data_IF_993918962384
#
_entry.id   IF_993918962384
#
_cell.length_a   1.000
_cell.length_b   1.000
_cell.length_c   1.000
_cell.angle_alpha   90.00
_cell.angle_beta   90.00
_cell.angle_gamma   90.00
#
_symmetry.space_group_name_H-M   'P 1'
#
loop_
_entity.id
_entity.type
_entity.pdbx_description
1 polymer ?
#
# COMPACT_ATOMS: atom_id res chain seq x y z
N UNK A 1 61.07 23.84 15.13
CA UNK A 1 60.71 22.99 13.36
C UNK A 1 58.96 24.07 13.66
N UNK A 2 59.37 24.66 12.87
CA UNK A 2 58.13 25.63 13.07
C UNK A 2 57.11 24.87 11.65
N UNK A 3 55.72 24.62 11.54
CA UNK A 3 54.53 24.13 11.12
C UNK A 3 54.07 25.76 10.44
N UNK A 4 54.27 25.90 9.66
CA UNK A 4 53.73 26.38 8.59
C UNK A 4 52.60 25.29 7.64
N UNK A 5 51.60 25.49 8.74
CA UNK A 5 50.58 24.95 7.70
C UNK A 5 49.74 25.69 6.93
N UNK A 6 49.75 25.74 5.60
CA UNK A 6 48.79 26.23 4.72
C UNK A 6 47.43 26.45 5.19
N UNK A 7 46.83 27.55 4.68
CA UNK A 7 45.71 27.95 5.09
C UNK A 7 44.75 27.02 4.45
N UNK A 8 45.38 26.25 3.63
CA UNK A 8 44.22 25.38 3.42
C UNK A 8 44.59 23.97 3.67
N UNK A 9 45.29 23.52 4.37
CA UNK A 9 45.52 22.60 5.47
C UNK A 9 44.56 23.07 6.80
N UNK A 10 44.73 23.90 7.38
CA UNK A 10 43.97 24.36 8.36
C UNK A 10 42.38 24.30 8.07
N UNK A 11 42.11 24.85 6.76
CA UNK A 11 40.63 24.39 6.43
C UNK A 11 40.10 23.09 6.30
N UNK A 12 40.79 22.17 5.60
CA UNK A 12 40.88 20.91 5.58
C UNK A 12 40.58 20.41 6.84
N UNK A 13 41.61 20.36 7.98
CA UNK A 13 41.58 19.62 9.36
C UNK A 13 40.74 20.27 10.56
N UNK A 14 39.87 21.58 9.86
CA UNK A 14 38.84 21.85 10.46
C UNK A 14 37.15 20.84 9.96
N UNK A 15 37.39 21.34 8.52
CA UNK A 15 36.34 20.35 7.57
C UNK A 15 36.21 18.98 8.20
N UNK A 16 37.49 18.23 8.43
CA UNK A 16 37.68 16.77 8.76
C UNK A 16 37.13 16.43 9.88
N UNK A 17 37.57 17.31 11.16
CA UNK A 17 37.00 17.46 12.79
C UNK A 17 35.08 17.59 12.92
N UNK A 18 34.40 18.57 11.77
CA UNK A 18 33.21 18.85 11.62
C UNK A 18 32.51 17.38 11.17
N UNK A 19 33.38 16.64 10.38
CA UNK A 19 32.26 15.76 9.43
C UNK A 19 32.54 14.58 11.25
N UNK A 20 33.90 14.67 11.20
CA UNK A 20 34.03 13.25 12.51
C UNK A 20 32.91 13.44 13.31
N UNK A 21 32.84 14.95 13.79
CA UNK A 21 31.58 14.86 14.79
C UNK A 21 30.76 14.81 14.53
N UNK A 22 30.39 15.06 13.11
CA UNK A 22 28.89 14.39 12.73
C UNK A 22 28.36 13.19 12.56
N UNK A 23 29.63 12.18 12.01
CA UNK A 23 29.77 10.92 12.36
C UNK A 23 29.38 10.58 13.59
N UNK A 24 30.06 10.86 14.71
CA UNK A 24 29.74 10.06 16.24
C UNK A 24 28.50 10.50 16.70
N UNK A 25 27.58 11.85 16.32
CA UNK A 25 26.52 12.32 16.64
C UNK A 25 25.56 11.33 15.83
N UNK A 26 26.24 10.66 14.30
CA UNK A 26 24.77 9.95 13.95
C UNK A 26 25.06 8.87 14.53
N UNK A 27 26.29 8.70 14.89
CA UNK A 27 26.33 6.62 15.46
C UNK A 27 26.08 6.40 16.86
N UNK A 28 25.92 7.47 17.99
CA UNK A 28 25.23 7.67 18.71
C UNK A 28 23.74 7.82 18.60
N UNK A 29 23.51 8.15 17.87
CA UNK A 29 21.58 8.47 17.87
C UNK A 29 21.66 7.17 17.14
N UNK A 30 22.06 6.51 16.34
CA UNK A 30 22.04 4.96 15.72
C UNK A 30 22.13 4.29 17.13
N UNK A 31 22.73 4.03 17.87
CA UNK A 31 23.09 3.03 19.11
C UNK A 31 21.78 3.61 19.91
N UNK A 32 20.74 4.31 20.18
CA UNK A 32 19.81 5.17 20.80
C UNK A 32 18.57 4.35 19.99
N UNK A 33 18.26 4.01 18.61
CA UNK A 33 17.41 3.84 17.71
C UNK A 33 16.97 2.07 18.30
N UNK A 34 15.86 1.96 18.28
CA UNK A 34 15.08 0.64 18.16
C UNK A 34 14.61 0.09 16.23
N UNK A 35 15.66 -0.61 16.38
CA UNK A 35 15.06 -0.97 14.34
C UNK A 35 13.99 -2.61 14.67
N UNK A 36 13.40 -1.94 14.21
CA UNK A 36 12.37 -3.19 13.55
C UNK A 36 12.09 -3.76 12.30
N UNK A 37 11.77 -5.49 11.97
CA UNK A 37 11.83 -5.49 10.74
C UNK A 37 10.12 -6.65 10.87
N UNK A 38 9.56 -5.74 9.89
CA UNK A 38 8.24 -6.58 9.32
C UNK A 38 8.36 -7.54 8.61
N UNK A 39 8.30 -8.60 8.88
CA UNK A 39 8.34 -10.05 7.88
C UNK A 39 6.85 -10.66 7.71
N UNK A 40 6.70 -11.66 6.39
CA UNK A 40 5.64 -12.14 6.18
C UNK A 40 5.54 -12.43 4.70
N UNK A 41 4.58 -13.36 4.57
CA UNK A 41 3.81 -13.46 2.73
C UNK A 41 3.50 -11.99 2.73
N UNK A 42 2.97 -12.35 1.21
CA UNK A 42 2.79 -10.85 0.62
C UNK A 42 0.87 -11.12 0.72
N UNK A 43 0.43 -9.57 1.50
CA UNK A 43 -1.24 -9.50 1.57
C UNK A 43 -0.92 -9.72 2.54
N UNK A 44 -0.41 -10.28 3.88
CA UNK A 44 -0.64 -10.49 4.99
C UNK A 44 -0.75 -9.30 5.98
N UNK A 45 -0.43 -8.37 5.66
CA UNK A 45 -0.90 -7.20 6.00
C UNK A 45 0.46 -6.23 6.44
N UNK A 46 1.38 -6.51 6.28
CA UNK A 46 2.69 -5.42 6.93
C UNK A 46 2.75 -4.07 6.83
N UNK A 47 2.17 -3.91 5.28
CA UNK A 47 2.06 -2.05 4.97
C UNK A 47 0.81 -1.77 5.91
N UNK A 48 -0.01 -2.39 5.82
CA UNK A 48 -1.58 -1.76 7.22
C UNK A 48 -1.04 -1.59 8.28
N UNK A 49 0.01 -2.75 9.24
CA UNK A 49 0.70 -2.25 10.14
C UNK A 49 1.48 -1.05 10.26
N UNK A 50 2.20 -1.10 9.11
CA UNK A 50 3.08 0.15 8.97
C UNK A 50 2.23 1.51 9.14
N UNK A 51 1.06 1.54 8.30
CA UNK A 51 0.44 2.31 7.93
C UNK A 51 -0.65 3.08 9.82
N UNK A 52 -0.53 1.88 10.08
CA UNK A 52 -0.88 2.42 11.01
C UNK A 52 -0.08 2.87 12.64
N UNK A 53 1.05 2.30 12.64
CA UNK A 53 2.29 2.93 13.31
C UNK A 53 2.52 4.49 12.94
N UNK A 54 2.40 4.62 11.39
CA UNK A 54 2.62 5.97 11.69
C UNK A 54 1.25 6.71 12.13
N UNK A 55 0.11 6.16 11.37
CA UNK A 55 -1.40 7.12 12.17
C UNK A 55 -0.91 7.44 13.61
N UNK A 56 -0.91 6.47 14.39
CA UNK A 56 -0.68 6.92 16.21
C UNK A 56 0.92 7.45 16.41
N UNK A 57 1.61 7.30 15.53
CA UNK A 57 2.84 7.99 16.35
C UNK A 57 3.88 8.70 15.52
N UNK A 58 3.27 9.29 14.17
CA UNK A 58 4.12 10.18 13.01
C UNK A 58 3.34 11.08 12.08
N UNK A 59 2.23 11.33 13.41
CA UNK A 59 1.19 12.70 12.66
C UNK A 59 0.30 12.07 11.65
N UNK A 60 -0.03 11.00 11.51
CA UNK A 60 -0.25 10.25 10.42
C UNK A 60 0.20 10.80 8.85
N UNK A 61 -0.92 10.90 8.16
CA UNK A 61 -0.72 11.33 6.82
C UNK A 61 -1.07 12.90 6.62
N UNK A 62 -0.06 13.75 5.79
CA UNK A 62 -0.40 14.79 5.13
C UNK A 62 -1.98 15.07 4.29
N UNK A 63 -2.69 16.00 4.31
CA UNK A 63 -3.93 16.19 2.96
C UNK A 63 -3.13 16.24 1.64
N UNK A 64 -2.02 16.17 1.32
CA UNK A 64 -1.35 16.29 0.39
C UNK A 64 -0.88 14.76 -0.11
N UNK A 65 -0.48 13.82 0.68
CA UNK A 65 -0.44 12.39 0.62
C UNK A 65 -1.30 11.54 0.41
N UNK A 66 -2.62 12.32 0.94
CA UNK A 66 -4.03 11.92 0.87
C UNK A 66 -4.04 11.87 -0.52
N UNK A 67 -4.29 12.95 -0.52
CA UNK A 67 -4.75 13.03 -2.15
C UNK A 67 -3.84 12.70 -3.37
N UNK A 68 -2.56 12.30 -3.02
CA UNK A 68 -1.60 11.25 -3.65
C UNK A 68 -2.23 9.81 -3.82
N UNK A 69 -2.72 9.03 -2.75
CA UNK A 69 -3.45 7.88 -2.64
C UNK A 69 -4.75 8.15 -3.49
N UNK A 70 -5.32 8.88 -4.18
CA UNK A 70 -6.75 9.34 -4.68
C UNK A 70 -6.81 8.47 -5.74
N UNK A 71 -5.79 8.50 -6.82
CA UNK A 71 -6.06 7.80 -8.01
C UNK A 71 -5.45 6.24 -7.87
N UNK A 72 -5.06 6.45 -6.87
CA UNK A 72 -4.92 4.45 -6.30
C UNK A 72 -6.24 3.68 -5.93
N UNK A 73 -6.81 4.68 -4.84
CA UNK A 73 -8.15 4.32 -4.27
C UNK A 73 -9.28 4.18 -6.13
N UNK A 74 -8.74 4.60 -7.21
CA UNK A 74 -9.88 4.82 -7.91
C UNK A 74 -9.15 3.76 -8.81
N UNK A 75 -8.04 3.43 -9.26
CA UNK A 75 -7.34 1.81 -9.73
C UNK A 75 -8.14 0.80 -9.02
N UNK A 76 -7.45 0.60 -7.63
CA UNK A 76 -7.79 -0.67 -6.93
C UNK A 76 -9.42 -0.55 -6.86
N UNK A 77 -10.04 0.39 -7.06
CA UNK A 77 -11.66 -0.15 -7.23
C UNK A 77 -12.41 -0.68 -8.73
N UNK A 78 -11.80 0.00 -10.13
CA UNK A 78 -12.09 -0.66 -11.04
C UNK A 78 -11.57 -1.77 -11.51
N UNK A 79 -10.43 -2.07 -10.79
CA UNK A 79 -9.76 -3.21 -10.79
C UNK A 79 -10.46 -4.43 -9.67
N UNK A 80 -11.56 -3.88 -8.84
CA UNK A 80 -11.74 -5.08 -8.16
C UNK A 80 -13.13 -5.10 -8.68
N UNK A 81 -13.84 -4.24 -9.54
CA UNK A 81 -15.40 -4.51 -9.95
C UNK A 81 -14.91 -5.79 -11.26
N UNK A 82 -13.51 -5.32 -12.32
CA UNK A 82 -12.84 -5.89 -13.35
C UNK A 82 -12.62 -7.62 -12.73
N UNK A 83 -12.29 -7.65 -11.76
CA UNK A 83 -12.09 -9.17 -10.74
C UNK A 83 -12.82 -10.04 -10.67
N UNK A 84 -14.03 -9.29 -9.74
CA UNK A 84 -15.43 -9.76 -9.98
C UNK A 84 -16.19 -10.02 -11.04
N UNK A 85 -16.13 -9.41 -12.05
CA UNK A 85 -16.52 -9.77 -13.42
C UNK A 85 -15.94 -11.00 -14.33
N UNK A 86 -14.67 -10.69 -13.27
CA UNK A 86 -14.12 -12.29 -14.43
C UNK A 86 -14.09 -13.53 -13.60
N UNK A 87 -14.84 -13.12 -12.28
CA UNK A 87 -15.27 -14.43 -11.70
C UNK A 87 -16.70 -14.87 -12.26
N UNK A 88 -17.27 -13.62 -12.75
CA UNK A 88 -18.44 -14.07 -13.27
C UNK A 88 -18.68 -14.94 -14.77
N UNK A 89 -17.46 -14.79 -15.39
CA UNK A 89 -17.07 -15.66 -16.29
C UNK A 89 -16.32 -16.71 -15.99
N UNK A 90 -15.68 -17.08 -14.89
CA UNK A 90 -15.33 -18.58 -14.83
C UNK A 90 -16.29 -19.55 -13.98
N UNK A 91 -17.31 -18.62 -13.29
CA UNK A 91 -18.74 -19.53 -12.62
C UNK A 91 -19.68 -19.45 -13.45
N UNK A 92 -19.65 -18.99 -15.02
CA UNK A 92 -20.65 -19.12 -15.73
C UNK A 92 -22.15 -18.25 -14.93
N UNK A 93 -21.63 -17.24 -14.24
CA UNK A 93 -22.58 -16.26 -13.68
C UNK A 93 -22.95 -15.08 -14.31
N UNK A 94 -24.68 -15.42 -14.99
CA UNK A 94 -24.93 -14.36 -16.28
C UNK A 94 -25.47 -13.26 -14.92
N UNK A 95 -25.92 -12.17 -15.31
CA UNK A 95 -26.78 -11.21 -14.89
C UNK A 95 -27.94 -11.31 -14.37
N UNK A 96 -28.27 -10.67 -13.85
CA UNK A 96 -29.96 -10.88 -13.34
C UNK A 96 -30.68 -9.94 -14.76
N UNK A 97 -29.97 -8.93 -15.01
CA UNK A 97 -30.43 -7.87 -16.41
C UNK A 97 -29.47 -7.70 -17.48
N UNK A 98 -29.86 -8.45 -18.72
CA UNK A 98 -28.87 -8.79 -19.63
C UNK A 98 -27.96 -7.49 -19.95
N UNK A 99 -28.86 -6.42 -20.11
CA UNK A 99 -28.09 -4.61 -20.15
C UNK A 99 -26.86 -4.49 -19.24
N UNK A 100 -26.62 -5.31 -18.07
CA UNK A 100 -25.01 -5.33 -17.60
C UNK A 100 -24.25 -5.25 -18.34
N UNK A 101 -24.34 -5.92 -19.43
CA UNK A 101 -23.58 -6.43 -20.39
C UNK A 101 -22.54 -5.68 -20.88
N UNK A 102 -23.37 -4.17 -21.32
CA UNK A 102 -22.69 -2.98 -21.70
C UNK A 102 -21.69 -2.07 -20.53
N UNK A 103 -22.21 -2.60 -19.14
CA UNK A 103 -21.72 -1.92 -18.42
C UNK A 103 -20.24 -2.58 -18.04
N UNK A 104 -20.62 -3.96 -18.22
CA UNK A 104 -19.25 -4.96 -17.74
C UNK A 104 -18.47 -4.41 -18.51
N UNK A 105 -18.65 -4.61 -20.10
CA UNK A 105 -17.40 -3.58 -21.26
C UNK A 105 -17.07 -2.15 -21.20
N UNK A 106 -17.96 -1.24 -20.49
CA UNK A 106 -17.23 -0.46 -20.07
C UNK A 106 -16.35 -0.67 -18.60
N UNK A 107 -16.80 -1.09 -18.11
CA UNK A 107 -15.76 -1.05 -16.93
C UNK A 107 -13.90 -2.09 -17.98
N UNK A 108 -14.01 -3.10 -18.69
CA UNK A 108 -12.77 -3.30 -19.09
C UNK A 108 -12.47 -2.56 -19.79
N UNK A 109 -13.21 -1.74 -20.71
CA UNK A 109 -12.45 -0.96 -21.88
C UNK A 109 -11.52 0.47 -20.90
N UNK A 110 -12.42 0.89 -19.92
CA UNK A 110 -11.69 1.78 -18.83
C UNK A 110 -10.15 1.02 -18.46
N UNK A 111 -9.63 -0.12 -17.95
CA UNK A 111 -8.90 -0.83 -17.60
C UNK A 111 -7.81 -1.08 -19.12
N UNK A 112 -8.60 -1.13 -20.17
CA UNK A 112 -7.77 -1.10 -21.25
C UNK A 112 -7.33 -0.35 -22.11
N UNK A 113 -8.10 1.19 -21.76
CA UNK A 113 -7.20 2.37 -21.75
C UNK A 113 -6.51 3.06 -21.06
N UNK A 114 -6.30 2.25 -19.89
CA UNK A 114 -5.52 2.95 -18.55
C UNK A 114 -5.72 4.43 -18.38
N UNK A 115 -7.35 4.26 -18.09
CA UNK A 115 -8.20 5.83 -17.34
C UNK A 115 -8.49 4.72 -15.97
N UNK A 116 -8.36 3.76 -15.49
CA UNK A 116 -8.62 3.49 -14.13
C UNK A 116 -7.86 3.81 -13.21
N UNK A 117 -7.12 5.36 -13.22
CA UNK A 117 -6.56 5.69 -12.07
C UNK A 117 -7.24 7.52 -11.95
N UNK A 118 -7.91 7.70 -12.89
CA UNK A 118 -8.65 8.82 -13.38
C UNK A 118 -9.77 9.07 -12.07
N UNK A 119 -10.13 10.25 -12.18
CA UNK A 119 -11.61 10.64 -11.85
C UNK A 119 -12.75 9.86 -12.39
N UNK A 120 -13.67 9.25 -11.69
CA UNK A 120 -14.46 7.97 -12.38
C UNK A 120 -15.60 8.95 -13.64
N UNK A 121 -16.22 9.17 -14.68
CA UNK A 121 -16.90 9.39 -15.52
C UNK A 121 -18.22 9.06 -14.77
N UNK A 122 -19.49 10.05 -15.05
CA UNK A 122 -20.65 9.89 -14.70
C UNK A 122 -21.14 8.42 -15.70
N UNK A 123 -20.41 7.77 -16.41
CA UNK A 123 -21.12 6.91 -17.16
C UNK A 123 -20.27 5.56 -16.61
N UNK A 124 -19.05 5.58 -16.25
CA UNK A 124 -18.21 4.43 -15.45
C UNK A 124 -19.01 4.46 -13.97
N UNK A 125 -18.93 5.59 -13.17
CA UNK A 125 -19.99 5.81 -12.03
C UNK A 125 -20.89 4.79 -11.85
N UNK A 126 -22.48 5.33 -12.63
CA UNK A 126 -23.47 4.84 -13.11
C UNK A 126 -23.79 3.29 -13.44
N UNK A 127 -22.47 2.89 -14.43
CA UNK A 127 -22.04 1.76 -14.44
C UNK A 127 -21.80 0.55 -13.49
N UNK A 128 -20.77 1.02 -12.80
CA UNK A 128 -19.95 0.57 -11.67
C UNK A 128 -21.55 0.20 -10.23
N UNK A 129 -22.30 1.32 -10.33
CA UNK A 129 -23.08 1.07 -9.26
C UNK A 129 -24.53 0.14 -9.38
N UNK A 130 -24.70 0.52 -11.12
CA UNK A 130 -25.67 -1.00 -11.30
C UNK A 130 -25.15 -1.90 -11.45
N UNK A 131 -23.84 -2.53 -11.91
CA UNK A 131 -23.27 -4.00 -11.68
C UNK A 131 -23.21 -4.33 -10.19
N UNK A 132 -22.42 -3.21 -9.24
CA UNK A 132 -22.95 -3.92 -7.83
C UNK A 132 -24.41 -3.58 -6.95
N UNK A 133 -25.55 -3.39 -7.84
CA UNK A 133 -26.63 -3.22 -7.14
C UNK A 133 -27.25 -4.98 -7.76
N UNK A 134 -26.63 -5.78 -8.84
CA UNK A 134 -27.22 -6.82 -9.50
C UNK A 134 -26.86 -7.97 -8.47
N UNK A 135 -27.47 -8.78 -8.00
CA UNK A 135 -27.91 -9.59 -7.10
C UNK A 135 -26.31 -10.98 -7.28
N UNK A 136 -26.56 -10.90 -8.98
CA UNK A 136 -25.22 -12.26 -9.49
C UNK A 136 -24.05 -11.85 -9.45
N UNK A 137 -23.99 -10.22 -9.09
CA UNK A 137 -22.67 -9.80 -8.85
C UNK A 137 -22.30 -9.69 -7.77
N UNK A 138 -22.87 -9.07 -6.77
CA UNK A 138 -23.24 -8.56 -5.36
C UNK A 138 -23.31 -9.52 -4.18
N UNK A 139 -24.12 -11.04 -4.96
CA UNK A 139 -24.37 -11.85 -3.87
C UNK A 139 -23.70 -13.03 -4.53
N UNK A 140 -23.49 -13.62 -5.72
CA UNK A 140 -23.83 -15.01 -6.13
C UNK A 140 -22.29 -15.26 -6.40
N UNK A 141 -21.63 -14.12 -7.20
CA UNK A 141 -20.19 -14.26 -7.72
C UNK A 141 -19.44 -14.09 -5.88
N UNK A 142 -19.90 -12.83 -5.49
CA UNK A 142 -18.89 -12.25 -4.25
C UNK A 142 -18.43 -13.23 -3.51
N UNK A 143 -19.86 -14.21 -3.22
CA UNK A 143 -19.89 -14.98 -2.35
C UNK A 143 -18.81 -16.42 -2.29
N UNK A 144 -17.83 -16.21 -3.84
CA UNK A 144 -17.31 -17.21 -4.29
C UNK A 144 -15.43 -16.63 -4.37
N UNK A 145 -15.84 -14.84 -3.87
CA UNK A 145 -14.49 -14.05 -3.95
C UNK A 145 -12.78 -14.64 -3.45
N UNK A 146 -12.68 -15.75 -2.54
CA UNK A 146 -11.90 -16.42 -2.20
C UNK A 146 -11.04 -17.11 -3.20
N UNK A 147 -12.17 -17.72 -4.21
CA UNK A 147 -12.03 -18.76 -5.21
C UNK A 147 -11.27 -17.99 -6.30
N UNK A 148 -11.35 -16.70 -6.52
CA UNK A 148 -10.61 -15.58 -7.63
C UNK A 148 -9.77 -14.94 -6.99
N UNK A 149 -9.09 -14.93 -5.35
CA UNK A 149 -8.43 -13.89 -5.10
C UNK A 149 -9.03 -12.76 -4.84
N UNK A 150 -9.92 -12.25 -4.83
CA UNK A 150 -10.36 -11.16 -4.64
C UNK A 150 -10.33 -9.98 -3.58
N UNK A 151 -9.69 -9.22 -3.31
CA UNK A 151 -9.24 -8.07 -2.95
C UNK A 151 -9.94 -7.87 -1.29
N UNK A 152 -9.60 -8.14 0.04
CA UNK A 152 -10.37 -7.98 1.56
C UNK A 152 -11.19 -6.39 1.30
N UNK A 153 -10.40 -5.26 0.54
CA UNK A 153 -11.09 -4.08 0.80
C UNK A 153 -12.00 -3.92 -0.38
N UNK A 154 -12.47 -4.83 -1.27
CA UNK A 154 -13.26 -4.56 -2.74
C UNK A 154 -14.53 -3.97 -2.14
N UNK A 155 -15.23 -4.46 -1.50
CA UNK A 155 -16.77 -5.02 -0.71
C UNK A 155 -16.51 -3.32 0.12
N UNK A 156 -15.44 -2.78 0.31
CA UNK A 156 -15.68 -1.40 1.27
C UNK A 156 -15.80 -0.09 0.16
N UNK A 157 -14.60 -0.39 -0.81
CA UNK A 157 -15.29 0.44 -1.30
C UNK A 157 -16.14 0.51 -2.70
N UNK A 158 -16.70 -1.06 -3.11
CA UNK A 158 -18.07 -1.24 -3.89
C UNK A 158 -19.11 -0.58 -3.29
N UNK A 159 -19.31 -0.73 -1.36
CA UNK A 159 -20.29 -0.13 -1.14
C UNK A 159 -20.32 1.51 -0.63
N UNK A 160 -19.25 2.03 -1.15
CA UNK A 160 -18.70 3.41 -1.14
C UNK A 160 -18.60 3.98 -2.39
N UNK A 161 -19.49 3.29 -3.61
CA UNK A 161 -19.27 4.16 -4.56
C UNK A 161 -19.86 5.55 -4.66
N UNK A 162 -21.29 5.73 -3.93
CA UNK A 162 -21.45 7.56 -4.49
C UNK A 162 -20.16 8.14 -4.13
N UNK A 163 -19.88 7.98 -2.45
CA UNK A 163 -18.29 8.40 -2.16
C UNK A 163 -17.38 8.81 -3.33
N UNK A 164 -17.02 7.71 -3.33
CA UNK A 164 -15.79 7.39 -4.43
C UNK A 164 -16.10 8.23 -5.82
N UNK A 165 -16.72 8.10 -6.16
CA UNK A 165 -17.10 8.75 -7.44
C UNK A 165 -17.96 10.18 -7.44
N UNK A 166 -17.55 10.76 -6.40
CA UNK A 166 -17.88 12.52 -5.88
C UNK A 166 -16.53 13.12 -6.93
N UNK A 167 -16.78 14.18 -7.64
CA UNK A 167 -15.84 15.10 -8.20
C UNK A 167 -14.48 15.58 -7.30
N UNK A 168 -15.54 15.92 -5.95
CA UNK A 168 -14.58 16.21 -4.75
C UNK A 168 -13.82 15.30 -3.99
N UNK A 169 -14.63 14.11 -4.28
CA UNK A 169 -13.94 12.64 -3.20
C UNK A 169 -12.14 13.40 -2.79
N UNK A 170 -11.95 13.27 -1.36
CA UNK A 170 -10.79 12.68 -1.24
C UNK A 170 -10.56 11.59 -0.13
N UNK A 171 -9.78 10.72 -0.22
CA UNK A 171 -9.51 9.57 0.62
C UNK A 171 -9.34 9.93 2.05
N UNK A 172 -10.10 9.02 2.83
CA UNK A 172 -9.91 9.24 3.74
C UNK A 172 -8.42 8.68 4.41
N UNK A 173 -8.25 8.33 5.97
CA UNK A 173 -7.43 7.62 6.60
C UNK A 173 -7.48 6.07 6.14
N UNK A 174 -9.23 5.65 6.62
CA UNK A 174 -9.61 4.49 6.47
C UNK A 174 -9.47 3.79 4.56
N UNK A 175 -9.56 4.82 4.17
CA UNK A 175 -9.26 4.79 2.42
C UNK A 175 -7.71 3.95 2.11
N UNK A 176 -6.69 4.64 2.83
CA UNK A 176 -5.50 4.98 2.85
C UNK A 176 -5.20 2.97 3.47
N UNK A 177 -5.55 2.70 4.96
CA UNK A 177 -5.59 1.42 4.99
C UNK A 177 -5.86 0.45 4.40
N UNK A 178 -6.80 0.89 3.51
CA UNK A 178 -7.47 -0.64 2.44
C UNK A 178 -6.92 -0.46 1.10
N UNK A 179 -5.99 0.76 1.09
CA UNK A 179 -5.74 0.69 -0.40
C UNK A 179 -4.31 -0.14 -0.69
N UNK A 180 -4.25 -1.34 -1.92
CA UNK A 180 -2.93 -2.45 -1.86
C UNK A 180 -2.45 -1.53 -2.99
N UNK A 181 -1.26 -1.52 -2.57
CA UNK A 181 0.31 -0.91 -3.48
C UNK A 181 0.93 -1.97 -3.03
N UNK A 182 1.59 -2.80 -4.50
CA UNK A 182 2.48 -3.29 -3.83
C UNK A 182 3.69 -2.77 -3.56
N UNK A 183 4.00 -3.52 -2.12
CA UNK A 183 5.42 -3.35 -1.76
C UNK A 183 6.29 -3.33 -2.75
N UNK A 184 7.05 -2.63 -2.99
CA UNK A 184 8.65 -3.14 -3.85
C UNK A 184 9.83 -2.62 -2.91
N UNK A 185 10.47 -3.13 -3.08
CA UNK A 185 12.18 -3.06 -2.30
C UNK A 185 11.84 -2.70 -0.60
N UNK A 186 12.42 -1.65 0.16
CA UNK A 186 12.51 -1.35 1.28
C UNK A 186 11.64 -0.10 1.76
N UNK A 187 10.62 -0.19 2.49
CA UNK A 187 9.89 0.93 3.19
C UNK A 187 10.34 1.12 4.74
N UNK A 188 10.74 2.48 5.10
CA UNK A 188 10.67 2.59 5.91
C UNK A 188 10.51 4.01 6.93
N UNK A 189 10.09 3.89 8.02
CA UNK A 189 9.31 4.77 8.74
C UNK A 189 9.87 4.84 9.86
N UNK A 190 10.19 6.13 10.01
CA UNK A 190 10.74 6.91 12.07
C UNK A 190 10.10 7.33 12.67
N UNK A 191 9.59 6.99 13.91
CA UNK A 191 8.77 7.47 14.64
C UNK A 191 9.13 7.12 16.36
N UNK A 192 8.70 8.08 17.56
CA UNK A 192 9.24 8.94 18.54
C UNK A 192 7.90 7.81 19.71
N UNK A 193 8.46 6.72 20.43
CA UNK A 193 7.72 6.15 21.47
C UNK A 193 8.09 6.51 23.29
N UNK A 194 7.33 7.38 23.60
CA UNK A 194 8.25 7.46 24.56
C UNK A 194 9.47 7.81 25.06
N UNK A 195 10.33 9.11 24.12
CA UNK A 195 11.81 9.42 23.96
C UNK A 195 12.18 8.52 23.37
N UNK A 196 11.58 7.00 22.92
CA UNK A 196 13.05 6.16 22.37
C UNK A 196 12.50 6.09 20.55
N UNK A 197 13.50 6.26 19.56
CA UNK A 197 13.00 6.18 18.72
C UNK A 197 12.99 5.17 17.89
N UNK A 198 11.88 4.83 17.17
CA UNK A 198 11.96 3.19 16.77
C UNK A 198 12.14 3.86 15.04
N UNK A 199 12.43 2.67 14.59
CA UNK A 199 13.03 2.28 12.76
C UNK A 199 12.04 1.22 12.54
N UNK A 200 11.41 1.25 11.47
CA UNK A 200 10.65 0.40 11.18
C UNK A 200 10.66 -0.07 9.30
N UNK A 201 10.68 -0.75 9.22
CA UNK A 201 11.13 -1.59 7.98
C UNK A 201 9.97 -2.88 7.31
N UNK A 202 9.57 -2.20 6.58
CA UNK A 202 8.78 -3.41 5.62
C UNK A 202 9.19 -3.47 4.03
N UNK A 203 9.37 -4.68 4.36
CA UNK A 203 9.72 -5.12 3.09
C UNK A 203 8.98 -6.40 2.05
N UNK A 204 8.98 -6.41 1.06
CA UNK A 204 8.02 -6.52 -0.20
C UNK A 204 8.07 -8.35 0.18
N UNK A 205 6.97 -8.76 0.45
CA UNK A 205 6.22 -10.07 0.91
C UNK A 205 6.36 -10.74 -0.20
N UNK A 206 6.13 -10.58 -1.99
CA UNK A 206 6.40 -11.45 -2.72
C UNK A 206 7.51 -12.52 -3.16
N UNK A 207 7.53 -13.41 -3.63
CA UNK A 207 8.21 -14.37 -3.81
C UNK A 207 10.27 -13.57 -4.69
N UNK A 208 9.39 -12.91 -5.44
CA UNK A 208 10.61 -11.97 -6.41
C UNK A 208 11.44 -10.95 -5.27
N UNK A 209 10.42 -10.30 -4.31
CA UNK A 209 11.14 -9.25 -3.22
C UNK A 209 12.07 -9.82 -1.96
N UNK A 210 11.33 -11.15 -1.48
CA UNK A 210 12.27 -11.65 -0.63
C UNK A 210 13.89 -11.82 -0.78
N UNK A 211 14.51 -11.74 -1.81
CA UNK A 211 15.77 -11.29 -2.47
C UNK A 211 16.27 -10.62 -1.18
N UNK A 212 15.93 -9.48 -0.97
CA UNK A 212 15.85 -8.31 -0.68
C UNK A 212 16.14 -8.26 0.66
N UNK A 213 15.58 -9.02 1.46
CA UNK A 213 15.44 -9.09 2.99
C UNK A 213 16.76 -9.05 3.43
N UNK A 214 17.45 -9.51 3.03
CA UNK A 214 18.73 -9.50 3.66
C UNK A 214 19.66 -8.49 3.99
N UNK A 215 19.15 -7.62 3.06
CA UNK A 215 19.84 -6.47 3.77
C UNK A 215 19.30 -5.50 4.60
N UNK A 216 17.93 -5.93 5.21
CA UNK A 216 17.21 -5.50 6.54
C UNK A 216 17.41 -6.21 7.56
N UNK A 217 18.23 -7.51 7.55
CA UNK A 217 18.56 -8.14 8.88
C UNK A 217 19.40 -8.09 9.92
N UNK A 218 20.60 -6.83 9.32
CA UNK A 218 21.88 -6.54 9.90
C UNK A 218 21.21 -5.34 10.99
N UNK A 219 21.64 -5.66 12.20
CA UNK A 219 21.65 -4.86 13.52
C UNK A 219 19.60 -4.75 14.02
N UNK A 220 19.55 -5.54 13.40
CA UNK A 220 17.92 -5.71 13.73
C UNK A 220 17.41 -6.03 15.03
N UNK A 221 16.68 -5.04 15.94
CA UNK A 221 16.40 -5.56 17.50
C UNK A 221 15.37 -6.32 17.45
N UNK A 222 14.07 -6.71 17.17
CA UNK A 222 13.44 -7.51 16.47
C UNK A 222 12.61 -7.74 15.27
N UNK A 223 11.92 -9.12 14.99
CA UNK A 223 10.97 -9.27 13.94
C UNK A 223 9.98 -9.29 14.53
N UNK A 224 8.90 -8.94 13.66
CA UNK A 224 7.23 -8.86 14.10
C UNK A 224 7.22 -9.58 12.62
N UNK A 225 6.83 -10.74 12.33
CA UNK A 225 5.99 -11.83 11.51
C UNK A 225 4.54 -11.58 11.99
N UNK A 226 3.90 -11.42 10.40
CA UNK A 226 2.64 -11.46 10.46
C UNK A 226 2.41 -12.41 9.28
N UNK A 227 1.27 -13.27 9.89
CA UNK A 227 0.36 -14.17 9.10
C UNK A 227 -1.16 -14.10 8.91
N UNK A 228 -1.46 -14.19 7.68
CA UNK A 228 -2.93 -13.84 7.79
C UNK A 228 -3.62 -14.85 7.90
N UNK A 229 -4.25 -15.63 8.88
CA UNK A 229 -5.14 -16.70 9.09
C UNK A 229 -6.43 -16.70 8.27
N UNK A 230 -6.42 -15.89 7.55
CA UNK A 230 -8.31 -15.58 7.09
C UNK A 230 -7.83 -16.69 5.41
N UNK A 231 -6.32 -16.18 4.95
CA UNK A 231 -5.23 -17.17 4.08
C UNK A 231 -5.47 -18.51 3.83
N UNK A 232 -6.10 -19.61 5.14
CA UNK A 232 -5.80 -20.70 5.48
C UNK A 232 -6.70 -21.49 3.92
N UNK A 233 -7.37 -21.36 3.49
CA UNK A 233 -8.10 -21.86 2.36
C UNK A 233 -8.27 -21.43 0.78
N UNK A 234 -6.87 -19.88 0.67
CA UNK A 234 -6.77 -19.40 -0.06
C UNK A 234 -5.41 -20.65 -1.23
N UNK A 235 -5.47 -20.59 -2.08
CA UNK A 235 -4.29 -20.80 -3.41
C UNK A 235 -3.49 -20.18 -4.22
N UNK A 236 -2.26 -20.31 -3.78
CA UNK A 236 -1.10 -19.53 -4.60
C UNK A 236 -1.12 -19.81 -5.81
N UNK A 237 -1.86 -19.04 -6.64
CA UNK A 237 -1.83 -19.56 -8.26
C UNK A 237 -0.03 -18.83 -8.28
N UNK A 238 0.63 -19.78 -9.30
CA UNK A 238 2.11 -19.14 -9.38
C UNK A 238 2.61 -18.98 -11.16
#
# INVERSE_FOLDING_TARGET
MGLCQSEEEKKQTKNSKMIDKSIREIAEGEDKQIKLLLLGAGECGKSTLMKQMRILHSDGFTEEELLQQRSVVYSNTVHAMAELLRGMNLYKIGFTEPKRMEDARLVMETIRNEEESEPFSDELAAAMKRLWADPALNTQTYSKRLEFHLHDSAKHFMDSLDRVSNPSYRPSRQDILLTRIKTTGIVEISFLIKGVKFRVFDVGGQRSERKKWIHCFEDVNAVIFMAAVSEYDEVFYF
#
